data_IF_510492823476
#
_entry.id   IF_510492823476
#
_cell.length_a   1.000
_cell.length_b   1.000
_cell.length_c   1.000
_cell.angle_alpha   90.00
_cell.angle_beta   90.00
_cell.angle_gamma   90.00
#
_symmetry.space_group_name_H-M   'P 1'
#
loop_
_entity.id
_entity.type
_entity.pdbx_description
1 polymer ?
#
# COMPACT_ATOMS: atom_id res chain seq x y z
N UNK A 1 8.34 4.32 -12.00
CA UNK A 1 8.01 2.86 -11.59
C UNK A 1 6.79 2.58 -10.55
N UNK A 2 5.67 1.71 -10.96
CA UNK A 2 5.01 1.74 -9.84
C UNK A 2 5.59 0.04 -9.66
N UNK A 3 5.83 -0.28 -8.28
CA UNK A 3 5.98 -1.94 -7.97
C UNK A 3 4.46 -2.21 -7.76
N UNK A 4 4.70 -3.61 -8.21
CA UNK A 4 3.47 -4.57 -7.86
C UNK A 4 4.02 -5.72 -7.11
N UNK A 5 3.41 -6.06 -5.49
CA UNK A 5 3.78 -6.60 -4.99
C UNK A 5 2.70 -7.77 -5.17
N UNK A 6 2.97 -9.22 -4.78
CA UNK A 6 1.68 -10.46 -4.52
C UNK A 6 2.30 -11.20 -2.89
N UNK A 7 1.39 -10.38 -1.93
CA UNK A 7 1.74 -11.02 -0.73
C UNK A 7 0.76 -12.56 -0.89
N UNK A 8 1.65 -13.48 -0.33
CA UNK A 8 1.88 -15.18 -0.36
C UNK A 8 1.59 -15.33 0.85
N UNK A 9 1.59 -14.61 1.79
CA UNK A 9 1.65 -14.66 3.19
C UNK A 9 0.16 -15.51 3.59
N UNK A 10 -0.89 -14.57 3.09
CA UNK A 10 -2.14 -14.89 3.15
C UNK A 10 -2.57 -15.63 1.86
N UNK A 11 -4.17 -16.81 1.88
CA UNK A 11 -4.55 -17.18 0.81
C UNK A 11 -5.81 -17.24 0.73
N UNK A 12 -6.48 -16.52 -0.04
CA UNK A 12 -5.80 -16.10 -1.29
C UNK A 12 -4.96 -14.99 -1.27
N UNK A 13 -3.80 -15.07 -2.21
CA UNK A 13 -3.22 -14.25 -2.13
C UNK A 13 -3.40 -12.88 -2.24
N UNK A 14 -2.75 -11.68 -1.56
CA UNK A 14 -3.13 -9.58 -1.61
C UNK A 14 -2.14 -9.43 -2.47
N UNK A 15 -2.92 -8.33 -3.00
CA UNK A 15 -2.27 -7.54 -4.28
C UNK A 15 -2.04 -6.13 -3.90
N UNK A 16 -0.40 -5.51 -3.94
CA UNK A 16 -0.05 -4.20 -3.21
C UNK A 16 0.88 -3.83 -3.91
N UNK A 17 0.29 -1.90 -4.53
CA UNK A 17 0.67 -1.79 -5.19
C UNK A 17 1.93 -0.35 -4.68
N UNK A 18 3.01 0.13 -5.23
CA UNK A 18 3.68 1.32 -4.90
C UNK A 18 4.30 2.07 -5.81
N UNK A 19 4.55 3.07 -5.57
CA UNK A 19 4.84 4.22 -6.48
C UNK A 19 6.79 4.18 -5.78
N UNK A 20 7.31 4.74 -6.62
CA UNK A 20 8.87 4.55 -6.34
C UNK A 20 9.28 6.00 -5.97
N UNK A 21 8.51 6.51 -6.92
CA UNK A 21 8.72 8.27 -6.17
C UNK A 21 6.94 9.21 -6.14
N UNK A 22 7.27 10.60 -6.45
CA UNK A 22 6.14 10.91 -6.00
C UNK A 22 5.59 11.18 -7.60
N UNK A 23 6.19 10.99 -8.45
CA UNK A 23 5.40 11.51 -9.69
C UNK A 23 4.73 9.55 -10.16
N UNK A 24 4.52 8.81 -9.79
CA UNK A 24 4.03 7.49 -9.59
C UNK A 24 2.89 7.48 -8.50
N UNK A 25 3.37 8.27 -7.57
CA UNK A 25 2.10 7.91 -6.12
C UNK A 25 1.28 8.97 -6.65
N UNK A 26 1.35 10.24 -7.35
CA UNK A 26 0.35 10.71 -8.41
C UNK A 26 -0.31 9.84 -9.53
N UNK A 27 0.42 9.17 -10.05
CA UNK A 27 -0.35 8.82 -10.88
C UNK A 27 -1.46 7.48 -10.16
N UNK A 28 -0.68 6.36 -9.26
CA UNK A 28 -1.60 6.19 -8.31
C UNK A 28 -2.97 6.34 -8.16
N UNK A 29 -2.41 7.63 -7.58
CA UNK A 29 -3.59 8.31 -6.70
C UNK A 29 -4.91 8.78 -7.51
N UNK A 30 -4.50 9.41 -8.88
CA UNK A 30 -5.12 9.05 -10.13
C UNK A 30 -5.98 8.01 -10.49
N UNK A 31 -5.14 6.94 -10.80
CA UNK A 31 -6.33 5.96 -11.07
C UNK A 31 -6.51 4.60 -10.22
N UNK A 32 -6.60 5.63 -8.74
CA UNK A 32 -7.22 4.34 -7.73
C UNK A 32 -8.44 4.03 -7.71
N UNK A 33 -8.82 2.83 -6.89
CA UNK A 33 -9.94 1.94 -7.02
C UNK A 33 -10.51 2.58 -5.64
N UNK A 34 -11.87 2.61 -5.68
CA UNK A 34 -12.35 2.57 -4.19
C UNK A 34 -12.18 1.06 -3.56
N UNK A 35 -11.78 0.11 -4.01
CA UNK A 35 -11.35 -1.06 -3.25
C UNK A 35 -10.29 -0.64 -2.81
N UNK A 36 -9.20 0.62 -3.19
CA UNK A 36 -7.91 0.77 -2.65
C UNK A 36 -7.55 1.16 -1.38
N UNK A 37 -7.11 0.26 -0.56
CA UNK A 37 -6.73 0.37 0.91
C UNK A 37 -5.13 1.42 0.67
N UNK A 38 -5.34 2.94 1.45
CA UNK A 38 -4.24 3.58 0.68
C UNK A 38 -3.64 3.83 2.27
N UNK A 39 -1.51 3.59 2.13
CA UNK A 39 -1.04 3.91 2.73
C UNK A 39 -0.55 4.98 3.04
N UNK A 40 -0.24 5.55 3.85
CA UNK A 40 0.95 6.75 4.03
C UNK A 40 1.40 7.29 5.62
N UNK A 41 3.00 7.92 5.97
CA UNK A 41 3.15 7.93 6.97
C UNK A 41 2.61 9.47 7.43
N UNK A 42 1.87 9.49 8.82
CA UNK A 42 1.46 10.97 8.99
C UNK A 42 2.59 11.77 9.14
N UNK A 43 2.26 12.68 8.45
CA UNK A 43 2.81 14.74 8.70
C UNK A 43 4.33 14.58 7.85
N UNK A 44 4.67 13.42 6.71
CA UNK A 44 6.32 12.74 6.23
C UNK A 44 6.08 12.51 5.18
N UNK A 45 7.43 13.17 4.19
CA UNK A 45 7.13 12.28 3.05
C UNK A 45 7.40 10.88 3.20
N UNK A 46 6.08 10.12 2.14
CA UNK A 46 6.57 9.12 1.85
C UNK A 46 6.17 8.16 0.52
N UNK A 47 6.44 6.76 0.22
CA UNK A 47 6.00 6.18 -0.64
C UNK A 47 4.36 5.92 -0.27
N UNK A 48 3.90 6.25 -1.68
CA UNK A 48 2.03 5.88 -1.41
C UNK A 48 2.12 4.31 -1.79
N UNK A 49 1.48 3.47 -0.83
CA UNK A 49 0.88 2.21 -0.73
C UNK A 49 -0.43 1.66 -1.05
N UNK A 50 -0.75 0.88 -1.83
CA UNK A 50 -1.73 0.55 -2.01
C UNK A 50 -2.25 -1.13 -2.07
N UNK A 51 -2.99 -1.24 -1.12
CA UNK A 51 -3.64 -3.12 -0.82
C UNK A 51 -5.20 -2.94 -1.78
N UNK A 52 -4.95 -3.24 -2.51
CA UNK A 52 -6.08 -3.83 -3.65
C UNK A 52 -7.40 -5.09 -3.13
N UNK A 53 -8.31 -4.20 -2.56
CA UNK A 53 -9.33 -5.68 -1.89
C UNK A 53 -9.74 -6.11 -3.10
N UNK A 54 -10.21 -7.00 -2.64
CA UNK A 54 -11.03 -8.08 -3.63
C UNK A 54 -12.67 -7.55 -3.99
N UNK A 55 -13.49 -7.38 -4.96
CA UNK A 55 -14.74 -7.30 -4.81
C UNK A 55 -15.97 -7.76 -3.42
N UNK A 56 -15.92 -6.39 -2.59
CA UNK A 56 -16.82 -7.20 -1.43
C UNK A 56 -16.38 -7.30 -0.26
N UNK A 57 -14.77 -7.54 -0.61
CA UNK A 57 -14.53 -7.22 1.11
C UNK A 57 -13.71 -5.50 1.70
N UNK A 58 -13.79 -5.54 3.07
CA UNK A 58 -13.74 -4.60 3.52
C UNK A 58 -11.96 -4.55 4.63
N UNK A 59 -11.36 -3.46 5.02
CA UNK A 59 -10.95 -3.45 5.45
C UNK A 59 -10.60 -4.58 6.63
N UNK A 60 -11.92 -5.02 7.35
CA UNK A 60 -11.86 -5.85 8.31
C UNK A 60 -11.65 -7.12 8.08
N UNK A 61 -11.59 -7.38 6.82
CA UNK A 61 -11.06 -9.06 6.06
C UNK A 61 -9.67 -8.95 5.92
N UNK A 62 -9.06 -7.90 6.45
CA UNK A 62 -7.97 -7.89 5.91
C UNK A 62 -6.96 -8.56 7.14
N UNK A 63 -5.91 -9.48 6.70
CA UNK A 63 -5.24 -10.09 8.06
C UNK A 63 -4.18 -9.05 8.63
N UNK A 64 -4.13 -9.43 9.73
CA UNK A 64 -3.37 -7.90 10.87
C UNK A 64 -2.01 -7.70 9.91
N UNK A 65 -1.08 -8.69 9.68
CA UNK A 65 0.24 -9.16 9.36
C UNK A 65 0.44 -8.36 7.68
N UNK A 66 -1.07 -8.28 7.15
CA UNK A 66 -0.72 -7.80 5.67
C UNK A 66 -0.90 -6.26 5.73
N UNK A 67 -1.55 -6.03 6.91
CA UNK A 67 -1.53 -4.23 7.26
C UNK A 67 -0.45 -3.71 7.64
N UNK A 68 0.11 -4.92 8.48
CA UNK A 68 1.56 -4.60 9.05
C UNK A 68 2.88 -4.36 7.82
N UNK A 69 2.50 -5.53 6.85
CA UNK A 69 3.34 -5.41 5.92
C UNK A 69 3.21 -4.17 5.01
N UNK A 70 2.12 -3.68 4.39
CA UNK A 70 1.60 -2.34 4.34
C UNK A 70 2.60 -1.26 5.17
N UNK A 71 2.08 -1.41 6.01
CA UNK A 71 2.74 -0.06 7.30
C UNK A 71 4.56 0.15 7.24
N UNK A 72 4.73 -1.12 7.18
CA UNK A 72 6.33 -1.18 7.03
C UNK A 72 6.94 -1.01 6.05
N UNK A 73 5.98 -0.82 4.73
CA UNK A 73 6.80 -0.52 3.37
C UNK A 73 7.16 0.82 3.06
N UNK A 74 5.51 1.28 3.65
CA UNK A 74 5.41 2.64 3.57
C UNK A 74 6.30 3.34 4.05
N UNK A 75 6.70 2.87 5.56
CA UNK A 75 7.96 3.29 6.84
C UNK A 75 9.18 3.25 5.96
N UNK A 76 9.54 2.21 5.56
CA UNK A 76 10.71 1.57 4.99
C UNK A 76 11.47 2.82 3.65
N UNK A 77 10.41 3.33 2.90
CA UNK A 77 10.33 4.22 2.14
C UNK A 77 9.08 5.65 2.19
N UNK A 78 9.83 6.17 3.52
CA UNK A 78 9.49 7.44 3.58
C UNK A 78 10.81 8.14 4.32
N UNK A 79 11.46 9.10 3.55
CA UNK A 79 12.66 10.12 3.60
C UNK A 79 12.77 10.02 5.69
N UNK A 80 11.95 10.54 6.06
CA UNK A 80 12.18 10.67 7.59
C UNK A 80 11.08 9.73 8.68
N UNK A 81 10.16 9.50 8.15
CA UNK A 81 9.74 8.31 8.50
C UNK A 81 10.19 6.78 9.24
N UNK A 82 11.75 6.44 8.41
CA UNK A 82 12.02 5.24 8.72
C UNK A 82 13.54 5.03 9.47
N UNK A 83 12.37 5.50 10.90
CA UNK A 83 13.46 5.56 12.11
C UNK A 83 13.42 4.57 12.98
#
# INVERSE_FOLDING_TARGET
>A
MVIYFKSEIVSPPMVIYMGVDKYENEELIKWGWPEDVWFHVDKVSSAHVYLRLRPGQTLDDVPSSVLDDCAQLVKANSIEGNK
#
